data_IF_611168361183
#
_entry.id   IF_611168361183
#
_cell.length_a   1.000
_cell.length_b   1.000
_cell.length_c   1.000
_cell.angle_alpha   90.00
_cell.angle_beta   90.00
_cell.angle_gamma   90.00
#
_symmetry.space_group_name_H-M   'P 1'
#
loop_
_entity.id
_entity.type
_entity.pdbx_description
1 polymer ?
#
# COMPACT_ATOMS: atom_id res chain seq x y z
N UNK A 1 27.25 20.68 1.15
CA UNK A 1 26.53 20.55 2.16
C UNK A 1 25.75 19.91 2.72
N UNK A 2 25.14 19.05 2.81
CA UNK A 2 24.50 18.21 2.86
C UNK A 2 23.25 18.24 4.54
N UNK A 3 22.40 18.63 4.30
CA UNK A 3 21.38 18.64 5.36
C UNK A 3 22.02 18.19 6.93
N UNK A 4 22.24 18.62 8.20
CA UNK A 4 22.03 18.35 8.89
C UNK A 4 20.51 17.91 9.33
N UNK A 5 20.57 16.45 9.83
CA UNK A 5 19.06 16.08 9.79
C UNK A 5 18.78 15.80 11.27
N UNK A 6 18.75 17.14 11.72
CA UNK A 6 18.92 17.18 13.48
C UNK A 6 17.09 17.41 14.11
N UNK A 7 16.50 16.63 13.68
CA UNK A 7 15.12 17.08 14.73
C UNK A 7 14.99 17.42 16.08
N UNK A 8 15.34 18.68 16.04
CA UNK A 8 15.16 19.57 17.08
C UNK A 8 13.48 19.64 17.73
N UNK A 9 13.52 18.96 18.94
CA UNK A 9 11.97 18.67 19.37
C UNK A 9 11.81 19.83 20.29
N UNK A 10 11.47 20.81 19.34
CA UNK A 10 10.50 22.04 20.04
C UNK A 10 9.32 21.68 21.04
N UNK A 11 9.43 22.16 22.54
CA UNK A 11 8.43 21.96 23.12
C UNK A 11 7.27 23.28 23.25
N UNK A 12 6.70 22.95 22.16
CA UNK A 12 5.45 24.16 21.93
C UNK A 12 4.32 23.46 23.00
N UNK A 13 3.21 25.07 22.55
CA UNK A 13 2.34 24.59 23.62
C UNK A 13 0.67 24.47 22.70
N UNK A 14 -0.06 23.68 22.72
CA UNK A 14 -1.12 22.53 21.85
C UNK A 14 -1.47 24.04 20.91
N UNK A 15 -1.73 25.41 21.34
CA UNK A 15 -1.91 26.61 20.80
C UNK A 15 -0.89 26.85 19.82
N UNK A 16 0.06 26.71 19.86
CA UNK A 16 1.24 27.07 18.81
C UNK A 16 0.79 25.48 18.01
N UNK A 17 1.28 24.41 18.52
CA UNK A 17 1.29 23.20 17.52
C UNK A 17 -0.05 23.05 16.24
N UNK A 18 -1.59 23.75 17.32
CA UNK A 18 -2.27 24.37 15.85
C UNK A 18 -1.89 25.23 15.28
N UNK A 19 -1.94 26.42 15.57
CA UNK A 19 -1.56 27.51 14.67
C UNK A 19 -1.02 26.78 13.60
N UNK A 20 0.49 26.65 13.80
CA UNK A 20 1.58 25.89 13.08
C UNK A 20 0.76 25.01 11.85
N UNK A 21 -0.04 23.90 12.43
CA UNK A 21 -0.84 23.04 11.39
C UNK A 21 -2.01 23.35 10.48
N UNK A 22 -2.58 24.88 11.17
CA UNK A 22 -3.35 25.67 10.50
C UNK A 22 -2.85 26.26 9.01
N UNK A 23 -1.13 26.99 9.18
CA UNK A 23 -0.88 27.57 8.20
C UNK A 23 -0.06 26.97 7.81
N UNK A 24 0.33 25.58 8.07
CA UNK A 24 1.16 24.47 7.30
C UNK A 24 0.57 23.91 6.25
N UNK A 25 -0.91 23.94 6.27
CA UNK A 25 -1.79 23.10 5.12
C UNK A 25 -1.65 23.50 3.47
N UNK A 26 -1.39 22.95 2.93
CA UNK A 26 -1.44 23.43 1.56
C UNK A 26 -2.40 24.14 1.33
N UNK A 27 -2.56 25.57 -0.02
CA UNK A 27 -3.53 26.67 0.12
C UNK A 27 -4.35 25.75 -0.64
N UNK A 28 -5.74 26.21 -0.54
CA UNK A 28 -6.43 25.69 -1.17
C UNK A 28 -6.98 24.11 -1.08
N UNK A 29 -6.50 23.55 -0.40
CA UNK A 29 -7.07 22.38 -0.67
C UNK A 29 -8.29 21.93 0.22
N UNK A 30 -8.62 21.04 -0.26
CA UNK A 30 -10.21 20.68 0.23
C UNK A 30 -10.46 20.79 2.11
N UNK A 31 -9.59 19.88 2.67
CA UNK A 31 -9.19 19.82 3.98
C UNK A 31 -9.08 21.32 4.51
N UNK A 32 -8.26 22.43 3.47
CA UNK A 32 -7.77 23.76 4.18
C UNK A 32 -9.23 24.75 3.92
N UNK A 33 -9.67 24.27 3.22
CA UNK A 33 -11.22 24.70 3.32
C UNK A 33 -11.98 24.38 4.13
N UNK A 34 -11.93 23.47 4.10
CA UNK A 34 -13.22 22.63 5.26
C UNK A 34 -12.94 23.36 7.36
N UNK A 35 -11.46 23.36 7.13
CA UNK A 35 -10.65 24.00 8.68
C UNK A 35 -11.40 25.34 8.23
N UNK A 36 -11.34 25.75 7.39
CA UNK A 36 -11.42 27.88 7.41
C UNK A 36 -13.14 27.92 7.47
N UNK A 37 -13.48 26.57 6.98
CA UNK A 37 -15.17 27.08 7.22
C UNK A 37 -15.55 27.28 8.82
N UNK A 38 -15.46 26.09 9.11
CA UNK A 38 -15.52 25.61 10.55
C UNK A 38 -13.80 25.18 11.45
N UNK A 39 -13.43 26.62 12.26
CA UNK A 39 -12.61 26.68 13.23
C UNK A 39 -12.31 25.64 13.99
N UNK A 40 -11.61 24.43 14.26
CA UNK A 40 -11.19 23.77 15.36
C UNK A 40 -10.85 24.65 16.63
N UNK A 41 -11.56 24.68 17.78
CA UNK A 41 -10.99 25.65 18.33
C UNK A 41 -9.60 24.99 19.41
N UNK A 42 -9.63 23.58 19.61
CA UNK A 42 -8.53 22.82 20.10
C UNK A 42 -7.88 22.28 19.01
N UNK A 43 -6.16 21.79 19.15
CA UNK A 43 -5.95 20.98 18.68
C UNK A 43 -6.17 19.48 18.36
N UNK A 44 -7.34 19.00 19.00
CA UNK A 44 -7.66 17.72 19.49
C UNK A 44 -8.48 17.23 18.07
N UNK A 45 -9.59 18.61 17.96
CA UNK A 45 -10.41 18.99 17.22
C UNK A 45 -10.23 18.93 16.12
N UNK A 46 -8.94 19.21 15.87
CA UNK A 46 -8.34 19.73 14.16
C UNK A 46 -7.75 18.22 13.96
N UNK A 47 -7.23 17.39 14.57
CA UNK A 47 -6.46 16.09 14.59
C UNK A 47 -7.88 15.28 14.13
N UNK A 48 -9.10 15.09 15.26
CA UNK A 48 -10.76 14.23 14.51
C UNK A 48 -10.59 14.79 13.48
N UNK A 49 -10.61 15.90 12.74
CA UNK A 49 -11.12 16.10 11.19
C UNK A 49 -10.38 15.60 10.62
N UNK A 50 -8.78 15.82 10.95
CA UNK A 50 -8.08 15.52 9.99
C UNK A 50 -7.97 14.05 9.36
N UNK A 51 -8.42 13.06 10.81
CA UNK A 51 -8.08 11.71 11.09
C UNK A 51 -9.68 11.19 9.40
N UNK A 52 -10.94 12.02 10.32
CA UNK A 52 -12.34 11.44 9.18
C UNK A 52 -12.13 12.18 7.65
N UNK A 53 -11.10 13.01 7.79
CA UNK A 53 -10.86 13.53 6.13
C UNK A 53 -10.05 12.07 5.44
N UNK A 54 -9.03 12.24 6.18
CA UNK A 54 -8.26 11.00 5.79
C UNK A 54 -8.87 9.51 5.12
N UNK A 55 -9.72 9.13 5.81
CA UNK A 55 -10.58 8.21 6.08
C UNK A 55 -11.30 8.33 4.75
N UNK A 56 -12.56 9.57 4.89
CA UNK A 56 -12.62 9.80 3.82
C UNK A 56 -12.13 10.37 2.58
N UNK A 57 -10.83 10.07 1.77
CA UNK A 57 -10.04 10.14 1.38
C UNK A 57 -9.99 8.48 0.15
N UNK A 58 -9.00 7.68 1.57
CA UNK A 58 -9.08 6.36 1.34
C UNK A 58 -10.43 5.62 0.93
N UNK A 59 -11.42 5.97 0.86
CA UNK A 59 -12.77 5.11 0.88
C UNK A 59 -13.20 5.66 -0.60
N UNK A 60 -13.03 7.21 -0.66
CA UNK A 60 -13.41 7.54 -2.47
C UNK A 60 -12.42 6.08 -3.40
N UNK A 61 -11.11 6.79 -2.73
CA UNK A 61 -9.59 6.26 -3.59
C UNK A 61 -10.15 4.47 -3.79
N UNK A 62 -10.38 3.94 -2.78
CA UNK A 62 -10.86 2.55 -2.18
C UNK A 62 -11.81 2.16 -3.62
N UNK A 63 -13.03 3.08 -4.10
CA UNK A 63 -14.03 2.93 -4.16
C UNK A 63 -14.13 2.96 -6.39
N UNK A 64 -13.28 4.37 -6.39
CA UNK A 64 -12.83 4.46 -7.73
C UNK A 64 -11.77 2.98 -8.23
N UNK A 65 -11.02 2.29 -7.49
CA UNK A 65 -10.31 0.91 -8.09
C UNK A 65 -11.34 -0.02 -7.58
N UNK A 66 -12.10 0.12 -6.86
CA UNK A 66 -13.43 -1.48 -6.95
C UNK A 66 -14.43 -0.99 -8.08
N UNK A 67 -14.49 0.48 -8.84
CA UNK A 67 -15.23 0.09 -9.97
C UNK A 67 -14.44 0.00 -11.22
N UNK A 68 -13.16 -0.06 -11.19
CA UNK A 68 -11.98 -0.24 -12.31
C UNK A 68 -11.94 -1.48 -12.92
N UNK A 69 -12.89 -2.65 -11.95
CA UNK A 69 -12.78 -3.64 -12.63
C UNK A 69 -13.97 -3.91 -13.37
N UNK A 70 -14.20 -4.35 -14.54
CA UNK A 70 -15.57 -4.58 -15.18
C UNK A 70 -15.99 -5.55 -14.64
N UNK A 71 -17.55 -5.68 -14.02
CA UNK A 71 -17.69 -6.64 -13.06
C UNK A 71 -18.42 -8.29 -14.34
N UNK A 72 -17.73 -8.83 -14.17
CA UNK A 72 -18.26 -10.02 -14.48
C UNK A 72 -19.20 -10.75 -13.71
N UNK A 73 -20.81 -10.02 -13.92
CA UNK A 73 -21.77 -10.61 -13.61
C UNK A 73 -21.90 -12.00 -14.35
N UNK A 74 -21.77 -12.79 -13.39
CA UNK A 74 -22.93 -13.81 -13.68
C UNK A 74 -22.75 -14.72 -12.07
N UNK A 75 -24.30 -14.82 -11.34
CA UNK A 75 -24.90 -15.41 -10.83
C UNK A 75 -25.07 -16.78 -11.17
N UNK A 76 -23.66 -17.73 -11.25
CA UNK A 76 -23.96 -19.25 -11.72
C UNK A 76 -24.85 -20.06 -10.49
N UNK A 77 -26.15 -19.85 -10.94
CA UNK A 77 -27.22 -20.99 -9.97
C UNK A 77 -26.26 -22.20 -10.05
N UNK A 78 -26.49 -23.10 -9.27
CA UNK A 78 -26.54 -24.34 -8.90
C UNK A 78 -27.20 -25.19 -9.88
N UNK A 79 -26.25 -25.86 -10.98
CA UNK A 79 -26.71 -26.91 -11.25
C UNK A 79 -26.07 -28.03 -11.27
N UNK A 80 -26.67 -28.79 -10.22
CA UNK A 80 -26.82 -30.61 -10.48
C UNK A 80 -26.64 -31.15 -11.54
N UNK A 81 -25.40 -31.55 -12.47
CA UNK A 81 -25.99 -32.87 -12.74
C UNK A 81 -24.47 -32.99 -14.01
N UNK A 82 -23.79 -34.59 -13.58
CA UNK A 82 -23.39 -35.86 -13.96
C UNK A 82 -22.07 -35.42 -15.02
N UNK A 83 -20.77 -35.99 -14.14
CA UNK A 83 -20.30 -36.56 -15.11
C UNK A 83 -19.03 -36.40 -15.90
N UNK A 84 -17.78 -36.79 -15.69
CA UNK A 84 -16.70 -36.70 -16.42
C UNK A 84 -14.96 -36.64 -15.72
N UNK A 85 -14.50 -37.58 -15.66
CA UNK A 85 -13.14 -38.29 -15.68
C UNK A 85 -12.08 -37.32 -14.92
N UNK A 86 -11.25 -38.14 -14.55
CA UNK A 86 -9.92 -37.61 -13.88
C UNK A 86 -8.76 -37.45 -14.72
N UNK A 87 -7.99 -36.41 -15.55
CA UNK A 87 -6.78 -36.62 -15.74
C UNK A 87 -6.07 -35.24 -16.18
N UNK A 88 -5.11 -35.26 -15.36
CA UNK A 88 -3.99 -34.09 -15.60
C UNK A 88 -3.34 -33.11 -17.02
N UNK A 89 -3.37 -32.42 -17.24
CA UNK A 89 -2.09 -31.58 -18.01
C UNK A 89 -2.79 -30.62 -18.81
N UNK A 90 -2.81 -29.39 -18.06
CA UNK A 90 -2.79 -28.08 -19.07
C UNK A 90 -1.49 -27.48 -18.21
N UNK A 91 -1.02 -27.39 -19.28
CA UNK A 91 0.60 -26.51 -18.90
C UNK A 91 0.51 -24.84 -18.75
N UNK A 92 0.00 -24.67 -17.40
CA UNK A 92 0.10 -23.41 -17.00
C UNK A 92 1.28 -22.47 -18.05
N UNK A 93 1.58 -22.15 -18.90
CA UNK A 93 2.29 -21.19 -19.60
C UNK A 93 2.26 -19.90 -18.82
N UNK A 94 2.95 -19.99 -17.43
CA UNK A 94 3.43 -18.65 -16.67
C UNK A 94 3.79 -18.05 -17.55
N UNK A 95 3.04 -16.07 -17.71
CA UNK A 95 3.77 -15.24 -18.62
C UNK A 95 5.15 -15.17 -18.25
N UNK A 96 5.74 -15.25 -18.65
CA UNK A 96 7.40 -15.08 -18.66
C UNK A 96 7.41 -13.63 -18.65
N UNK A 97 7.84 -13.69 -17.30
CA UNK A 97 8.08 -11.73 -17.57
C UNK A 97 9.76 -11.37 -17.67
N UNK A 98 9.68 -10.11 -17.67
CA UNK A 98 10.79 -9.62 -17.78
C UNK A 98 12.03 -10.51 -18.07
N UNK A 99 12.91 -10.76 -18.69
CA UNK A 99 13.84 -11.81 -19.26
C UNK A 99 15.15 -11.71 -17.40
N UNK A 100 14.93 -12.86 -16.95
CA UNK A 100 15.35 -13.04 -15.78
C UNK A 100 16.53 -12.56 -15.45
N UNK A 101 17.24 -11.54 -15.08
CA UNK A 101 18.32 -10.96 -14.77
C UNK A 101 19.45 -11.71 -13.97
N UNK A 102 18.26 -12.10 -13.01
CA UNK A 102 18.79 -13.03 -11.84
C UNK A 102 19.39 -14.44 -12.51
N UNK A 103 19.39 -14.61 -13.68
CA UNK A 103 19.67 -16.57 -14.34
C UNK A 103 21.46 -16.11 -14.50
N UNK A 104 21.89 -14.92 -14.46
CA UNK A 104 23.37 -14.73 -14.56
C UNK A 104 24.26 -15.04 -13.16
N UNK A 105 24.37 -15.93 -12.84
CA UNK A 105 25.16 -16.71 -11.75
C UNK A 105 26.07 -17.48 -12.55
N UNK A 106 27.26 -16.85 -11.66
CA UNK A 106 28.78 -17.88 -11.72
C UNK A 106 28.33 -18.95 -10.92
N UNK A 107 28.51 -20.24 -12.17
CA UNK A 107 28.37 -22.13 -11.45
C UNK A 107 28.84 -22.09 -10.02
N UNK A 108 28.77 -22.92 -9.09
CA UNK A 108 29.68 -23.21 -8.14
C UNK A 108 30.52 -23.55 -9.24
N UNK A 109 32.06 -23.76 -8.35
CA UNK A 109 33.05 -24.94 -8.59
C UNK A 109 32.94 -26.13 -8.70
N UNK A 110 31.87 -26.63 -7.09
CA UNK A 110 31.63 -27.95 -6.40
C UNK A 110 30.15 -27.62 -6.54
N UNK A 111 29.55 -29.44 -6.12
CA UNK A 111 28.15 -29.73 -6.43
C UNK A 111 28.01 -29.19 -5.07
N UNK A 112 26.75 -29.34 -4.59
CA UNK A 112 25.39 -28.49 -3.65
C UNK A 112 26.06 -29.38 -2.74
N UNK A 113 26.04 -31.03 -3.12
CA UNK A 113 25.97 -31.71 -2.14
C UNK A 113 27.45 -31.77 -1.52
N UNK A 114 28.19 -31.52 -2.06
CA UNK A 114 29.50 -31.17 -1.22
C UNK A 114 29.81 -30.47 -0.32
N UNK A 115 29.36 -29.50 -0.96
CA UNK A 115 29.46 -28.10 0.17
C UNK A 115 28.76 -28.37 1.46
N UNK A 116 27.67 -28.70 1.00
CA UNK A 116 26.48 -29.28 2.75
C UNK A 116 27.58 -30.55 3.16
N UNK A 117 27.76 -31.61 2.82
CA UNK A 117 28.78 -32.27 3.71
C UNK A 117 30.25 -31.99 4.22
N UNK A 118 30.64 -30.27 3.96
CA UNK A 118 31.86 -30.37 4.50
C UNK A 118 30.91 -29.27 5.90
N UNK A 119 29.99 -28.50 5.46
CA UNK A 119 29.55 -27.64 6.54
C UNK A 119 28.78 -28.68 8.07
N UNK A 120 28.94 -30.19 7.98
CA UNK A 120 28.73 -30.99 8.99
C UNK A 120 29.73 -31.48 9.61
N UNK A 121 30.88 -30.86 8.87
CA UNK A 121 32.15 -31.75 9.80
C UNK A 121 32.64 -30.60 10.96
#
# INVERSE_FOLDING_TARGET
ERFNKEAVQVNTTDDMKKYLLERGLRPCSDFAKTVGIEKPRTLDELLLKAQAYVQYEEVEVADANCHARPEDNQPARESHRKGGDRRKNDKHREPQGPPNLFSNYTPLTVSREHILSECHA
#
